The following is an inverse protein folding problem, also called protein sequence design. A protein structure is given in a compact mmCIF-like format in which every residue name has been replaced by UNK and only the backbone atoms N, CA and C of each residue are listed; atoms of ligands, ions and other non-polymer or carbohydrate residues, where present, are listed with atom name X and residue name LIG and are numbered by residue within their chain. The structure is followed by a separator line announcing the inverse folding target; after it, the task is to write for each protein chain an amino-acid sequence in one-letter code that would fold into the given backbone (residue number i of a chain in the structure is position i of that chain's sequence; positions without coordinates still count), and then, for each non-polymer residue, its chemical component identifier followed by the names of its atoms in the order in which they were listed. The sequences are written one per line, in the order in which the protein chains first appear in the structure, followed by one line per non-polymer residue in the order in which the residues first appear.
data_IF_913851498542
#
_entry.id   IF_913851498542
#
_cell.length_a   1.000
_cell.length_b   1.000
_cell.length_c   1.000
_cell.angle_alpha   90.00
_cell.angle_beta   90.00
_cell.angle_gamma   90.00
#
_symmetry.space_group_name_H-M   'P 1'
#
loop_
_entity.id
_entity.type
_entity.pdbx_description
1 polymer ?
#
# COMPACT_ATOMS: atom_id res chain seq x y z
N UNK A 1 -37.78 -13.21 -48.37
CA UNK A 1 -37.17 -14.33 -47.03
C UNK A 1 -36.07 -14.91 -47.49
N UNK A 2 -35.00 -13.88 -47.67
CA UNK A 2 -33.61 -14.69 -47.86
C UNK A 2 -32.18 -14.78 -46.95
N UNK A 3 -32.39 -15.99 -45.90
CA UNK A 3 -31.97 -16.27 -45.33
C UNK A 3 -30.06 -15.93 -45.43
N UNK A 4 -29.37 -14.81 -44.61
CA UNK A 4 -27.77 -14.66 -44.50
C UNK A 4 -27.28 -15.86 -44.03
N UNK A 5 -26.53 -16.90 -44.55
CA UNK A 5 -25.75 -17.39 -43.80
C UNK A 5 -24.71 -16.50 -43.14
N UNK A 6 -24.58 -16.73 -41.46
CA UNK A 6 -23.11 -16.32 -40.93
C UNK A 6 -22.21 -17.17 -41.32
N UNK A 7 -20.76 -16.96 -42.05
CA UNK A 7 -19.96 -17.67 -41.78
C UNK A 7 -19.10 -16.87 -40.78
N UNK A 8 -18.41 -18.15 -39.91
CA UNK A 8 -17.91 -17.95 -38.75
C UNK A 8 -16.43 -16.92 -39.28
N UNK A 9 -16.41 -16.47 -38.59
CA UNK A 9 -14.42 -15.72 -38.51
C UNK A 9 -13.71 -16.68 -38.14
N UNK A 10 -12.96 -17.47 -38.89
CA UNK A 10 -11.83 -17.65 -38.03
C UNK A 10 -10.87 -16.94 -38.24
N UNK A 11 -9.99 -17.07 -37.12
CA UNK A 11 -8.97 -15.78 -36.86
C UNK A 11 -8.43 -15.35 -35.47
N UNK A 12 -7.18 -15.38 -34.50
CA UNK A 12 -6.37 -15.31 -34.72
C UNK A 12 -4.96 -16.27 -33.69
N UNK A 13 -4.78 -17.01 -33.61
CA UNK A 13 -3.78 -17.57 -32.88
C UNK A 13 -2.78 -16.42 -32.60
N UNK A 14 -2.61 -15.70 -31.29
CA UNK A 14 -1.68 -15.33 -30.70
C UNK A 14 -0.54 -16.28 -30.48
N UNK A 15 0.52 -16.62 -31.36
CA UNK A 15 1.56 -16.96 -31.57
C UNK A 15 2.20 -16.30 -30.18
N UNK A 16 1.76 -16.45 -28.63
CA UNK A 16 2.79 -16.32 -27.77
C UNK A 16 3.98 -16.47 -27.71
N UNK A 17 5.57 -15.80 -28.11
CA UNK A 17 6.73 -16.48 -27.99
C UNK A 17 7.01 -17.19 -27.11
N UNK A 18 7.32 -18.41 -26.72
CA UNK A 18 8.21 -19.15 -26.11
C UNK A 18 9.43 -18.72 -25.66
N UNK A 19 9.21 -17.67 -24.43
CA UNK A 19 10.79 -16.96 -24.06
C UNK A 19 10.69 -18.13 -23.29
N UNK A 20 12.40 -18.93 -23.24
CA UNK A 20 13.09 -20.21 -22.47
C UNK A 20 12.60 -19.60 -21.34
N UNK A 21 12.42 -20.65 -20.15
CA UNK A 21 12.21 -20.21 -18.84
C UNK A 21 13.46 -19.74 -18.14
N UNK A 22 14.51 -20.47 -18.75
CA UNK A 22 15.47 -20.07 -18.35
C UNK A 22 16.19 -18.38 -18.74
N UNK A 23 15.76 -17.66 -19.29
CA UNK A 23 15.92 -17.02 -19.71
C UNK A 23 16.05 -15.41 -18.58
N UNK A 24 14.56 -15.47 -17.80
CA UNK A 24 14.17 -14.38 -16.88
C UNK A 24 14.53 -14.71 -15.78
N UNK A 25 14.77 -15.75 -14.85
CA UNK A 25 15.55 -15.73 -13.77
C UNK A 25 16.80 -15.59 -13.44
N UNK A 26 17.42 -14.87 -15.07
CA UNK A 26 18.80 -13.94 -15.02
C UNK A 26 18.47 -13.16 -15.61
N UNK A 27 17.00 -12.39 -15.33
CA UNK A 27 17.10 -10.79 -15.61
C UNK A 27 17.27 -9.96 -14.37
N UNK A 28 16.88 -10.73 -13.09
CA UNK A 28 17.05 -9.81 -11.73
C UNK A 28 17.03 -11.36 -10.82
N UNK A 29 18.54 -11.47 -10.74
CA UNK A 29 18.79 -12.82 -9.52
C UNK A 29 18.21 -12.57 -8.52
N UNK A 30 16.91 -12.73 -7.45
CA UNK A 30 16.53 -13.44 -6.58
C UNK A 30 17.60 -13.97 -5.02
N UNK A 31 18.71 -13.60 -4.94
CA UNK A 31 19.44 -14.03 -3.60
C UNK A 31 18.69 -13.61 -2.28
N UNK A 32 19.19 -14.79 -1.76
CA UNK A 32 18.54 -15.17 -0.22
C UNK A 32 19.53 -14.13 0.44
N UNK A 33 19.28 -12.72 0.92
CA UNK A 33 19.95 -12.02 1.68
C UNK A 33 18.92 -11.96 3.20
N UNK A 34 20.01 -10.62 4.34
CA UNK A 34 19.43 -10.19 4.93
C UNK A 34 19.28 -8.68 5.13
N UNK A 35 18.43 -7.93 5.35
CA UNK A 35 18.21 -6.53 5.69
C UNK A 35 17.45 -6.16 6.98
N UNK A 36 18.19 -5.15 7.46
CA UNK A 36 17.68 -4.85 8.72
C UNK A 36 17.53 -5.89 10.01
N UNK A 37 18.19 -7.17 9.85
CA UNK A 37 18.33 -8.34 10.42
C UNK A 37 17.15 -8.98 9.94
N UNK A 38 16.23 -9.07 9.49
CA UNK A 38 15.23 -10.04 8.56
C UNK A 38 15.59 -10.90 7.18
N UNK A 39 15.85 -11.77 7.19
CA UNK A 39 16.00 -12.79 6.08
C UNK A 39 14.37 -12.46 5.17
N UNK A 40 14.88 -12.24 3.87
CA UNK A 40 14.17 -11.80 2.70
C UNK A 40 15.03 -12.12 1.32
N UNK A 41 14.36 -12.00 -0.09
CA UNK A 41 14.43 -12.18 -1.05
C UNK A 41 15.21 -10.84 -1.61
N UNK A 42 16.35 -10.62 -2.06
CA UNK A 42 17.42 -9.69 -2.60
C UNK A 42 17.67 -9.54 -3.29
N UNK A 43 18.29 -8.06 -4.26
CA UNK A 43 18.85 -8.41 -5.50
C UNK A 43 20.27 -7.32 -5.16
N UNK A 44 21.01 -7.51 -5.72
CA UNK A 44 22.49 -6.77 -6.00
C UNK A 44 21.93 -5.23 -6.90
N UNK A 45 21.80 -4.20 -6.29
CA UNK A 45 21.45 -2.70 -7.23
C UNK A 45 21.80 -2.69 -8.19
N UNK A 46 23.84 -2.97 -8.38
CA UNK A 46 24.64 -2.76 -9.86
C UNK A 46 24.09 -4.01 -10.71
N UNK A 47 23.44 -5.22 -10.37
CA UNK A 47 23.26 -5.79 -11.07
C UNK A 47 21.84 -5.42 -11.98
N UNK A 48 20.83 -5.05 -11.17
CA UNK A 48 19.54 -4.55 -11.77
C UNK A 48 19.75 -3.33 -12.58
N UNK A 49 20.97 -2.24 -12.13
CA UNK A 49 21.33 -1.18 -12.96
C UNK A 49 21.93 -1.35 -14.37
N UNK A 50 22.67 -2.47 -14.01
CA UNK A 50 23.40 -3.23 -15.43
C UNK A 50 22.22 -3.69 -16.65
N UNK A 51 20.89 -4.80 -15.71
CA UNK A 51 20.04 -5.02 -16.76
C UNK A 51 19.13 -3.74 -17.14
N UNK A 52 19.22 -2.66 -16.57
CA UNK A 52 17.97 -1.28 -17.05
C UNK A 52 18.34 -1.02 -17.97
N UNK A 53 19.79 -0.84 -18.27
CA UNK A 53 20.62 -0.45 -19.51
C UNK A 53 20.34 0.88 -19.45
N UNK A 54 19.86 1.86 -18.25
CA UNK A 54 19.30 3.47 -18.61
C UNK A 54 20.42 4.48 -18.94
N UNK A 55 21.27 4.20 -18.94
CA UNK A 55 22.32 4.94 -19.40
C UNK A 55 23.14 5.92 -18.30
N UNK A 56 22.03 6.04 -17.22
CA UNK A 56 22.90 6.48 -15.95
C UNK A 56 23.94 6.10 -15.47
N UNK A 57 24.87 6.91 -14.89
CA UNK A 57 26.27 6.15 -14.21
C UNK A 57 25.40 5.57 -12.40
N UNK A 58 25.61 4.86 -12.15
CA UNK A 58 24.69 4.23 -11.45
C UNK A 58 25.10 4.37 -10.11
N UNK A 59 25.95 5.13 -9.46
CA UNK A 59 26.13 5.95 -8.24
C UNK A 59 25.37 7.18 -8.08
N UNK A 60 24.52 7.74 -9.15
CA UNK A 60 23.94 9.26 -9.33
C UNK A 60 22.31 8.61 -9.58
N UNK A 61 22.31 7.39 -9.89
CA UNK A 61 21.09 6.94 -9.85
C UNK A 61 21.02 6.00 -8.83
N UNK A 62 21.85 4.88 -8.16
CA UNK A 62 20.78 5.25 -7.20
C UNK A 62 20.18 6.04 -5.82
N UNK A 63 21.15 6.52 -5.84
CA UNK A 63 20.78 8.13 -4.67
C UNK A 63 19.45 8.53 -5.02
N UNK A 64 19.54 9.04 -5.93
CA UNK A 64 18.37 9.39 -6.92
C UNK A 64 17.22 9.14 -6.49
N UNK A 65 17.12 7.15 -6.95
CA UNK A 65 16.18 6.66 -6.61
C UNK A 65 15.95 6.19 -5.32
N UNK A 66 16.46 6.20 -4.54
CA UNK A 66 16.37 5.85 -3.30
C UNK A 66 15.93 7.13 -2.32
N UNK A 67 16.03 8.50 -2.74
CA UNK A 67 15.32 9.52 -2.40
C UNK A 67 14.34 10.14 -3.20
N UNK A 68 13.73 9.65 -4.46
CA UNK A 68 12.66 10.00 -5.38
C UNK A 68 11.30 9.45 -5.01
N UNK A 69 11.84 7.77 -4.35
CA UNK A 69 10.30 7.13 -4.44
C UNK A 69 10.74 6.88 -2.44
N UNK A 70 11.55 7.26 -1.86
CA UNK A 70 11.46 7.40 -0.30
C UNK A 70 11.85 6.37 0.33
N UNK A 71 12.95 5.35 -0.38
CA UNK A 71 13.47 3.90 0.72
C UNK A 71 13.84 3.95 1.38
N UNK A 72 13.92 2.96 2.18
CA UNK A 72 14.45 3.35 3.91
C UNK A 72 15.51 2.33 4.03
N UNK A 73 16.74 2.74 4.33
CA UNK A 73 17.76 1.96 4.95
C UNK A 73 17.44 1.22 6.20
N UNK A 74 17.95 -0.08 6.05
CA UNK A 74 17.53 -1.39 7.19
C UNK A 74 16.15 -1.74 6.68
N UNK A 75 15.04 -1.36 5.38
CA UNK A 75 13.84 -1.88 5.49
C UNK A 75 13.56 -2.69 4.05
N UNK A 76 14.40 -1.13 2.87
CA UNK A 76 14.21 -1.85 1.37
C UNK A 76 15.71 -1.66 1.08
N UNK A 77 16.49 -1.42 1.89
CA UNK A 77 18.10 -1.87 1.33
C UNK A 77 19.21 -1.55 2.68
N UNK A 78 20.32 -2.27 2.15
CA UNK A 78 21.68 -1.89 3.38
C UNK A 78 22.30 -1.79 2.15
N UNK A 79 23.43 -0.69 2.32
CA UNK A 79 24.91 -0.47 2.17
C UNK A 79 25.85 -1.23 2.38
N UNK A 80 27.00 -1.87 1.87
CA UNK A 80 27.87 -2.36 2.27
C UNK A 80 28.82 -2.11 1.03
N UNK A 81 30.56 -1.99 1.72
CA UNK A 81 31.60 -1.80 0.90
C UNK A 81 32.00 -3.09 0.43
N UNK A 82 31.97 -3.03 -0.86
CA UNK A 82 33.06 -4.09 -1.79
C UNK A 82 34.49 -3.84 -2.00
N UNK A 83 35.33 -4.04 -1.30
CA UNK A 83 36.90 -4.30 -1.49
C UNK A 83 37.33 -4.07 -3.50
N UNK A 84 38.12 -3.20 -4.19
CA UNK A 84 38.35 -2.93 -5.24
C UNK A 84 39.63 -3.82 -5.36
N UNK A 85 39.64 -4.73 -6.44
CA UNK A 85 41.08 -5.11 -6.78
C UNK A 85 42.38 -4.02 -6.72
N UNK A 86 41.94 -2.50 -7.22
CA UNK A 86 43.15 -1.83 -6.77
C UNK A 86 41.48 -0.01 -6.64
N UNK A 87 42.65 0.74 -5.87
CA UNK A 87 41.70 1.70 -5.45
C UNK A 87 40.65 1.97 -4.09
N UNK A 88 39.93 2.95 -4.15
CA UNK A 88 39.21 2.92 -2.69
C UNK A 88 38.05 1.40 -3.19
N UNK A 89 37.74 1.30 -1.80
CA UNK A 89 36.48 0.46 -1.90
C UNK A 89 35.01 0.93 -2.30
N UNK A 90 34.22 0.28 -2.88
CA UNK A 90 33.19 0.88 -4.03
C UNK A 90 32.09 0.59 -2.45
N UNK A 91 30.93 1.65 -2.60
CA UNK A 91 29.79 1.69 -1.82
C UNK A 91 28.65 1.05 -2.67
N UNK A 92 28.15 -0.27 -2.33
CA UNK A 92 26.94 -1.35 -2.95
C UNK A 92 26.05 -1.48 -2.25
N UNK A 93 24.83 -1.63 -2.91
CA UNK A 93 23.67 -1.59 -2.27
C UNK A 93 22.84 -2.91 -2.29
N UNK A 94 22.60 -3.41 -1.50
CA UNK A 94 21.44 -5.05 -1.48
C UNK A 94 20.35 -4.03 -1.08
N UNK A 95 19.40 -4.08 -1.84
CA UNK A 95 18.31 -4.15 -2.30
C UNK A 95 16.98 -4.91 -1.70
N UNK A 96 15.79 -4.90 -1.78
CA UNK A 96 14.57 -6.02 -1.25
C UNK A 96 13.92 -6.11 -2.64
N UNK A 97 13.45 -7.59 -2.78
CA UNK A 97 12.83 -7.48 -3.95
C UNK A 97 11.87 -6.42 -3.99
N UNK A 98 11.20 -6.13 -3.10
CA UNK A 98 9.97 -5.13 -3.61
C UNK A 98 10.54 -4.01 -4.12
N UNK A 99 11.89 -3.18 -3.42
CA UNK A 99 12.31 -2.24 -4.04
C UNK A 99 12.65 -2.59 -5.24
N UNK A 100 14.05 -3.74 -5.71
CA UNK A 100 14.17 -4.20 -7.19
C UNK A 100 12.95 -4.19 -8.51
N UNK A 101 11.40 -4.55 -7.82
CA UNK A 101 10.69 -4.53 -8.58
C UNK A 101 9.55 -3.45 -8.71
N UNK A 102 9.86 -2.43 -7.62
CA UNK A 102 9.20 -1.31 -8.30
C UNK A 102 10.47 -0.13 -9.26
N UNK A 103 12.05 -0.22 -8.78
CA UNK A 103 12.67 0.54 -9.86
C UNK A 103 12.82 -0.53 -11.28
N UNK A 104 12.60 -1.55 -11.42
CA UNK A 104 11.95 -2.25 -12.56
C UNK A 104 11.43 -1.42 -13.52
N UNK A 105 9.87 -1.49 -12.65
CA UNK A 105 8.44 -1.13 -13.44
C UNK A 105 8.68 0.44 -13.99
N UNK A 106 9.31 1.55 -12.66
CA UNK A 106 9.45 2.32 -12.89
C UNK A 106 9.98 2.95 -14.09
N UNK A 107 11.08 2.08 -14.78
CA UNK A 107 12.65 2.47 -15.67
C UNK A 107 11.42 2.62 -17.34
N UNK A 108 11.29 3.58 -18.02
CA UNK A 108 10.68 3.66 -19.13
C UNK A 108 11.78 3.59 -20.36
N UNK A 109 11.84 2.49 -20.49
CA UNK A 109 12.31 1.89 -21.46
C UNK A 109 12.68 0.04 -21.81
N UNK A 110 13.05 -0.48 -22.77
CA UNK A 110 12.80 -1.76 -23.27
C UNK A 110 13.25 -2.75 -22.16
N UNK A 111 13.92 -2.48 -21.05
CA UNK A 111 14.49 -3.82 -20.17
C UNK A 111 13.12 -3.48 -18.89
N UNK A 112 12.79 -2.04 -18.88
CA UNK A 112 11.64 -2.13 -17.83
C UNK A 112 10.41 -2.53 -18.43
N UNK A 113 10.21 -2.75 -19.26
CA UNK A 113 9.35 -3.22 -20.19
C UNK A 113 9.12 -4.90 -19.84
N UNK A 114 10.48 -5.11 -20.28
CA UNK A 114 10.28 -6.76 -20.22
C UNK A 114 10.34 -7.13 -19.03
N UNK A 115 10.95 -6.51 -17.70
CA UNK A 115 10.94 -6.59 -16.45
C UNK A 115 9.23 -6.53 -16.08
N UNK A 116 8.33 -5.56 -16.41
CA UNK A 116 6.93 -5.42 -15.92
C UNK A 116 6.02 -6.53 -16.45
N UNK A 117 6.34 -7.45 -18.34
CA UNK A 117 5.95 -8.18 -18.60
C UNK A 117 6.08 -9.41 -17.71
N UNK A 118 7.12 -9.91 -17.44
CA UNK A 118 7.49 -10.84 -16.77
C UNK A 118 7.06 -10.85 -15.11
N UNK A 119 6.99 -9.83 -14.51
CA UNK A 119 6.15 -10.04 -13.39
C UNK A 119 4.75 -9.91 -13.60
N UNK A 120 4.11 -9.36 -14.86
CA UNK A 120 2.51 -9.98 -14.72
C UNK A 120 2.18 -11.42 -15.39
N UNK A 121 3.45 -12.14 -16.10
CA UNK A 121 3.26 -13.51 -16.31
C UNK A 121 3.46 -13.99 -15.15
N UNK A 122 4.39 -13.96 -14.23
CA UNK A 122 4.65 -14.27 -13.16
C UNK A 122 3.09 -14.24 -12.06
N UNK A 123 2.05 -13.42 -11.95
CA UNK A 123 1.17 -13.22 -11.47
C UNK A 123 -0.09 -14.19 -12.01
N UNK A 124 0.35 -14.22 -13.54
CA UNK A 124 -1.12 -14.84 -14.52
C UNK A 124 -0.62 -16.35 -14.03
N UNK A 125 0.42 -16.64 -13.93
CA UNK A 125 1.00 -18.21 -13.29
C UNK A 125 0.46 -18.69 -12.12
N UNK A 126 0.78 -17.69 -11.20
CA UNK A 126 0.30 -18.10 -9.47
C UNK A 126 -1.13 -18.08 -9.73
N UNK A 127 -1.87 -17.07 -10.64
CA UNK A 127 -3.31 -17.47 -10.37
C UNK A 127 -3.80 -18.34 -10.55
N UNK A 128 -3.03 -19.26 -12.09
CA UNK A 128 -3.22 -20.97 -12.82
C UNK A 128 -2.71 -21.75 -11.81
N UNK A 129 -1.78 -21.92 -11.38
CA UNK A 129 -1.54 -22.95 -10.53
C UNK A 129 -2.32 -23.15 -9.00
N UNK A 130 -2.25 -21.41 -8.10
CA UNK A 130 -2.50 -21.98 -7.04
C UNK A 130 -4.06 -20.38 -6.80
N UNK A 131 -5.20 -20.84 -7.60
CA UNK A 131 -6.52 -20.22 -7.88
C UNK A 131 -6.58 -19.63 -6.14
N UNK A 132 -6.82 -20.78 -5.29
CA UNK A 132 -7.08 -20.23 -3.79
C UNK A 132 -6.36 -19.68 -3.10
N UNK A 133 -4.99 -19.58 -3.04
CA UNK A 133 -3.99 -18.49 -2.61
C UNK A 133 -3.98 -17.57 -2.92
N UNK A 134 -4.31 -17.19 -4.58
CA UNK A 134 -4.37 -15.61 -5.13
C UNK A 134 -5.90 -14.93 -5.11
N UNK A 135 -7.05 -16.04 -4.72
CA UNK A 135 -8.13 -15.15 -4.35
C UNK A 135 -8.30 -15.40 -2.56
N UNK A 136 -7.41 -15.48 -2.08
CA UNK A 136 -6.94 -15.27 -0.67
C UNK A 136 -6.04 -13.87 -0.45
N UNK A 137 -5.39 -13.81 -1.49
CA UNK A 137 -4.48 -12.55 -1.68
C UNK A 137 -5.28 -11.29 -1.46
N UNK A 138 -5.80 -11.79 -2.44
CA UNK A 138 -7.07 -10.96 -3.28
C UNK A 138 -7.90 -10.29 -2.27
N UNK A 139 -8.49 -11.10 -1.49
CA UNK A 139 -9.84 -10.92 -0.24
C UNK A 139 -9.05 -10.32 1.01
N UNK A 140 -7.77 -10.86 1.16
CA UNK A 140 -7.24 -9.65 2.15
C UNK A 140 -7.09 -8.67 2.01
N UNK A 141 -6.29 -7.91 0.60
CA UNK A 141 -6.26 -6.57 0.20
C UNK A 141 -7.99 -6.12 0.01
N UNK A 142 -8.33 -7.07 -0.31
CA UNK A 142 -9.95 -5.85 -0.43
C UNK A 142 -10.68 -5.90 0.61
N UNK A 143 -10.15 -6.79 2.11
CA UNK A 143 -10.72 -6.61 3.23
C UNK A 143 -10.53 -5.28 4.29
N UNK A 144 -8.90 -5.56 3.60
CA UNK A 144 -8.37 -3.97 4.36
C UNK A 144 -8.52 -2.92 3.55
N UNK A 145 -9.07 -2.87 2.46
CA UNK A 145 -9.63 -1.66 1.66
C UNK A 145 -11.19 -1.45 2.16
N UNK A 146 -11.91 -2.58 2.51
CA UNK A 146 -13.61 -2.55 2.04
C UNK A 146 -13.96 -2.46 3.70
N UNK A 147 -13.06 -2.84 4.82
CA UNK A 147 -13.13 -2.55 6.27
C UNK A 147 -12.91 -1.36 6.29
N UNK A 148 -11.83 -0.41 5.82
CA UNK A 148 -11.30 1.45 5.85
C UNK A 148 -13.29 1.85 4.68
N UNK A 149 -13.75 1.15 4.30
CA UNK A 149 -15.29 1.46 3.12
C UNK A 149 -16.16 1.43 4.00
N UNK A 150 -16.56 0.17 4.65
CA UNK A 150 -17.75 -0.34 5.15
C UNK A 150 -18.09 0.59 6.28
N UNK A 151 -17.31 1.27 7.10
CA UNK A 151 -17.20 1.86 8.05
C UNK A 151 -17.91 3.42 7.62
N UNK A 152 -17.49 3.56 6.57
CA UNK A 152 -17.60 4.81 6.21
C UNK A 152 -19.33 5.13 6.22
N UNK A 153 -20.17 3.48 5.66
CA UNK A 153 -21.53 3.55 4.63
C UNK A 153 -22.28 3.40 6.41
N UNK A 154 -21.79 2.78 7.65
CA UNK A 154 -22.20 2.37 8.79
C UNK A 154 -22.29 3.96 9.67
N UNK A 155 -21.25 4.72 9.25
CA UNK A 155 -21.49 5.95 10.11
C UNK A 155 -22.43 6.77 9.55
N UNK A 156 -22.65 6.82 8.08
CA UNK A 156 -23.49 8.18 7.77
C UNK A 156 -25.07 7.58 7.85
N UNK A 157 -25.10 6.39 8.00
CA UNK A 157 -26.64 5.87 8.55
C UNK A 157 -26.76 5.80 10.05
N UNK A 158 -25.95 5.45 11.31
CA UNK A 158 -26.10 5.68 11.97
C UNK A 158 -25.78 7.49 12.87
N UNK A 159 -25.46 7.75 11.89
CA UNK A 159 -25.89 10.01 11.91
C UNK A 159 -26.98 10.27 11.48
N UNK A 160 -27.27 9.82 10.43
CA UNK A 160 -28.93 9.97 9.85
C UNK A 160 -29.79 9.42 11.10
N UNK A 161 -30.11 8.26 11.48
CA UNK A 161 -30.92 7.67 12.15
C UNK A 161 -30.77 8.68 13.75
N UNK A 162 -29.41 9.25 14.16
CA UNK A 162 -29.54 9.73 15.21
C UNK A 162 -30.21 11.62 15.16
N UNK A 163 -29.72 11.88 14.02
CA UNK A 163 -30.64 13.39 13.69
C UNK A 163 -31.82 13.02 13.86
N UNK A 164 -32.32 11.97 13.50
CA UNK A 164 -34.46 11.88 13.17
C UNK A 164 -35.20 11.59 14.30
N UNK A 165 -33.92 10.76 15.50
CA UNK A 165 -34.94 10.39 16.55
C UNK A 165 -34.20 11.46 17.52
N UNK A 166 -33.55 12.15 17.75
CA UNK A 166 -33.19 13.45 18.76
C UNK A 166 -33.83 15.01 18.27
N UNK A 167 -33.66 14.93 16.70
CA UNK A 167 -34.08 16.20 15.58
C UNK A 167 -33.07 17.47 16.36
N UNK A 168 -31.87 16.90 16.36
CA UNK A 168 -30.73 17.52 16.16
C UNK A 168 -31.23 18.26 15.43
N UNK A 169 -29.89 19.82 15.00
CA UNK A 169 -30.41 20.90 14.30
C UNK A 169 -29.12 20.48 13.24
N UNK A 170 -28.35 19.54 13.80
CA UNK A 170 -27.15 19.22 12.84
C UNK A 170 -27.45 18.96 10.88
N UNK A 171 -27.65 20.09 10.09
CA UNK A 171 -28.00 19.19 8.30
C UNK A 171 -27.17 19.25 8.12
N UNK A 172 -26.80 18.73 6.54
CA UNK A 172 -26.42 18.54 5.44
C UNK A 172 -24.69 17.86 5.99
N UNK A 173 -24.05 18.28 6.49
CA UNK A 173 -22.63 18.33 6.99
C UNK A 173 -21.95 17.39 7.90
N UNK A 174 -23.17 16.82 8.56
CA UNK A 174 -23.06 16.31 9.94
C UNK A 174 -21.95 15.35 9.66
N UNK A 175 -21.86 14.23 8.63
CA UNK A 175 -21.14 12.97 8.63
C UNK A 175 -19.84 13.58 8.21
N UNK A 176 -19.80 14.80 7.43
CA UNK A 176 -18.41 14.58 6.99
C UNK A 176 -17.53 15.77 8.61
N UNK A 177 -18.28 16.73 9.03
CA UNK A 177 -18.10 16.79 10.12
C UNK A 177 -17.22 15.65 11.25
N UNK A 178 -18.09 14.57 11.48
CA UNK A 178 -17.83 13.96 12.43
C UNK A 178 -16.22 13.34 11.71
N UNK A 179 -16.62 12.48 10.20
CA UNK A 179 -15.05 12.14 9.47
C UNK A 179 -13.71 12.92 9.93
N UNK A 180 -13.92 14.61 9.62
CA UNK A 180 -13.46 15.13 9.57
C UNK A 180 -12.71 15.32 11.85
N UNK A 181 -13.56 14.81 12.12
CA UNK A 181 -13.08 15.63 14.05
C UNK A 181 -12.43 13.68 13.53
N UNK A 182 -13.37 11.91 13.73
CA UNK A 182 -12.29 11.13 14.13
C UNK A 182 -10.39 10.81 13.20
N UNK A 183 -10.25 11.75 11.88
CA UNK A 183 -9.39 11.47 11.18
C UNK A 183 -8.58 12.84 12.04
N UNK A 184 -9.17 13.60 12.62
CA UNK A 184 -8.22 14.62 13.64
C UNK A 184 -7.63 14.21 15.04
N UNK A 185 -8.06 13.08 15.51
CA UNK A 185 -7.69 12.66 16.42
C UNK A 185 -6.96 11.62 16.13
N UNK A 186 -6.82 10.92 15.17
CA UNK A 186 -6.26 9.74 14.63
C UNK A 186 -4.67 10.26 14.41
N UNK A 187 -4.22 11.69 13.25
CA UNK A 187 -3.17 12.33 12.98
C UNK A 187 -2.83 13.06 13.80
N UNK A 188 -3.60 13.78 14.99
CA UNK A 188 -3.28 14.60 15.97
C UNK A 188 -2.77 15.84 15.36
N UNK A 189 -3.57 16.13 13.66
CA UNK A 189 -4.10 17.73 13.81
C UNK A 189 -5.36 17.07 12.01
N UNK A 190 -6.05 18.85 12.00
CA UNK A 190 -6.83 18.48 11.00
C UNK A 190 -6.24 18.15 9.57
N UNK A 191 -7.21 16.98 8.84
CA UNK A 191 -6.72 16.62 7.67
C UNK A 191 -6.59 17.36 6.73
N UNK A 192 -6.88 18.32 6.60
CA UNK A 192 -6.30 19.67 5.28
C UNK A 192 -5.02 20.11 5.31
N UNK A 193 -4.80 20.17 7.16
CA UNK A 193 -3.45 20.29 7.28
C UNK A 193 -2.06 19.38 7.37
N UNK A 194 -3.15 18.44 7.51
CA UNK A 194 -1.75 17.50 7.39
C UNK A 194 -1.89 16.78 5.81
N UNK A 195 -3.00 16.65 5.16
CA UNK A 195 -2.88 16.60 3.83
C UNK A 195 -1.87 17.31 2.74
N UNK A 196 -1.90 19.33 3.31
CA UNK A 196 -0.53 20.09 2.97
C UNK A 196 0.55 19.68 3.49
N UNK A 197 0.79 19.02 4.68
CA UNK A 197 2.20 18.54 4.98
C UNK A 197 2.74 17.81 4.47
N UNK A 198 2.11 16.67 3.82
CA UNK A 198 2.55 15.70 3.09
C UNK A 198 2.75 15.97 1.69
N UNK A 199 2.27 16.97 1.01
CA UNK A 199 2.11 16.52 -0.33
C UNK A 199 0.75 15.95 -1.13
N UNK A 200 -0.17 15.89 -0.61
CA UNK A 200 -0.89 15.05 -1.09
C UNK A 200 -2.65 15.26 -1.16
N UNK A 201 -3.15 14.94 -2.04
CA UNK A 201 -4.66 15.27 -2.25
C UNK A 201 -5.90 15.29 -0.88
N UNK A 202 -6.62 16.11 -0.36
CA UNK A 202 -7.15 16.20 0.62
C UNK A 202 -8.26 14.79 0.79
N UNK A 203 -8.49 14.42 -0.39
CA UNK A 203 -9.57 13.75 -0.48
C UNK A 203 -8.94 12.04 -0.03
N UNK A 204 -7.63 11.48 -0.33
CA UNK A 204 -6.96 10.68 -0.08
C UNK A 204 -5.83 10.68 1.01
N UNK A 205 -6.37 11.48 2.20
CA UNK A 205 -5.51 11.39 3.83
C UNK A 205 -5.85 10.09 3.65
N UNK A 206 -6.84 9.63 3.91
CA UNK A 206 -6.93 7.65 4.59
C UNK A 206 -6.70 6.78 3.85
N UNK A 207 -6.10 6.79 2.60
CA UNK A 207 -4.99 6.10 1.77
C UNK A 207 -3.64 6.18 2.26
N UNK A 208 -3.49 7.26 2.51
CA UNK A 208 -2.05 7.54 3.46
C UNK A 208 -1.65 7.05 4.75
N UNK A 209 -2.41 6.99 5.71
CA UNK A 209 -2.83 6.02 6.74
C UNK A 209 -2.16 4.93 6.90
N UNK A 210 -1.31 4.92 8.03
CA UNK A 210 -0.09 3.84 8.10
C UNK A 210 -0.80 2.63 8.34
N UNK A 211 -0.85 1.40 8.93
CA UNK A 211 -1.80 0.25 9.68
C UNK A 211 -2.39 0.93 10.95
N UNK A 212 -1.69 1.50 11.47
CA UNK A 212 -1.71 1.65 13.28
C UNK A 212 -2.76 2.93 13.24
N UNK A 213 -2.81 3.74 12.65
CA UNK A 213 -3.60 5.26 12.15
C UNK A 213 -4.74 4.44 11.42
N UNK A 214 -4.89 3.41 10.55
CA UNK A 214 -6.15 3.04 10.12
C UNK A 214 -6.91 1.92 11.20
N UNK A 215 -6.16 1.34 11.80
CA UNK A 215 -6.62 0.40 13.11
C UNK A 215 -7.19 1.41 14.57
N UNK A 216 -6.62 2.25 14.42
CA UNK A 216 -7.65 3.49 15.69
C UNK A 216 -8.84 4.04 14.93
N UNK A 217 -8.41 4.48 13.45
CA UNK A 217 -9.33 4.96 13.16
C UNK A 217 -10.97 4.17 13.14
N UNK A 218 -10.70 2.71 12.23
CA UNK A 218 -11.74 1.85 12.30
C UNK A 218 -12.25 1.13 13.87
N UNK A 219 -11.37 1.94 14.89
CA UNK A 219 -11.95 1.45 16.43
C UNK A 219 -12.63 2.46 16.60
N UNK A 220 -12.66 3.99 16.49
CA UNK A 220 -13.22 5.16 16.89
C UNK A 220 -14.74 5.06 15.83
N UNK A 221 -14.30 4.69 14.61
CA UNK A 221 -15.56 4.59 13.52
C UNK A 221 -17.09 3.64 14.21
N UNK A 222 -16.36 2.82 14.88
CA UNK A 222 -17.54 1.59 15.77
C UNK A 222 -17.94 2.25 16.95
N UNK A 223 -17.30 2.74 17.44
CA UNK A 223 -17.32 3.36 19.08
C UNK A 223 -18.14 4.38 18.51
N UNK A 224 -18.52 5.20 17.62
CA UNK A 224 -18.87 6.73 17.30
C UNK A 224 -20.26 5.89 16.73
N UNK A 225 -20.30 5.18 15.84
CA UNK A 225 -21.75 4.48 15.20
C UNK A 225 -22.47 4.15 16.87
N UNK A 226 -21.79 3.41 17.68
CA UNK A 226 -22.82 2.77 19.10
C UNK A 226 -23.13 3.96 19.95
N UNK A 227 -22.55 5.51 19.96
CA UNK A 227 -22.91 5.90 20.71
C UNK A 227 -23.86 7.15 20.09
N UNK A 228 -23.71 6.94 18.57
CA UNK A 228 -24.80 7.70 17.92
C UNK A 228 -26.08 6.75 17.68
N UNK A 229 -25.81 5.42 18.00
CA UNK A 229 -27.54 4.68 18.16
C UNK A 229 -27.95 4.44 19.69
N UNK A 230 -26.90 5.07 20.39
CA UNK A 230 -27.51 5.00 21.86
C UNK A 230 -27.64 6.38 22.49
N UNK A 231 -28.02 7.86 21.65
CA UNK A 231 -28.44 8.73 21.25
C UNK A 231 -27.62 9.57 21.95
N UNK A 232 -25.84 9.10 22.12
CA UNK A 232 -25.23 10.16 22.60
C UNK A 232 -25.17 11.41 22.46
N UNK A 233 -25.65 12.30 22.99
CA UNK A 233 -25.32 13.98 22.79
C UNK A 233 -23.88 14.53 22.53
N UNK A 234 -23.56 15.53 21.22
CA UNK A 234 -22.36 15.26 20.42
C UNK A 234 -21.36 15.62 21.15
N UNK A 235 -21.49 17.16 22.21
CA UNK A 235 -20.34 17.16 23.18
C UNK A 235 -20.39 15.67 24.20
N UNK A 236 -20.59 14.90 24.73
CA UNK A 236 -20.39 13.58 25.40
C UNK A 236 -19.81 12.62 24.77
N UNK A 237 -20.37 12.81 23.74
CA UNK A 237 -19.86 11.57 22.10
C UNK A 237 -18.66 12.13 22.02
N UNK A 238 -17.94 13.05 21.85
CA UNK A 238 -16.64 13.24 21.30
C UNK A 238 -16.10 13.63 22.20
N UNK A 239 -16.44 14.00 23.39
CA UNK A 239 -15.61 13.99 25.05
C UNK A 239 -15.11 12.04 25.29
N UNK A 240 -15.61 11.24 24.80
CA UNK A 240 -15.44 10.04 25.12
C UNK A 240 -14.57 9.16 23.82
N UNK A 241 -15.05 9.76 22.58
CA UNK A 241 -14.35 9.28 21.67
C UNK A 241 -13.12 9.75 21.57
N UNK A 242 -12.47 10.86 22.13
CA UNK A 242 -11.35 11.77 22.77
C UNK A 242 -10.30 10.77 23.54
N UNK A 243 -10.86 10.50 24.63
CA UNK A 243 -10.71 9.80 25.79
C UNK A 243 -10.26 8.55 25.06
N UNK A 244 -11.12 7.36 24.20
CA UNK A 244 -11.09 6.28 24.32
C UNK A 244 -9.72 6.55 22.94
N UNK A 245 -9.46 7.12 21.85
CA UNK A 245 -8.23 7.82 21.05
C UNK A 245 -6.86 7.79 22.24
N UNK A 246 -7.28 8.31 23.21
CA UNK A 246 -5.81 8.66 24.01
C UNK A 246 -5.64 7.25 25.21
N UNK A 247 -6.38 6.89 25.28
CA UNK A 247 -6.42 4.66 26.05
C UNK A 247 -5.53 3.92 24.63
N UNK A 248 -6.23 4.13 24.07
CA UNK A 248 -5.75 3.00 22.55
C UNK A 248 -4.15 3.70 22.09
N UNK A 249 -3.82 4.91 22.19
CA UNK A 249 -2.47 5.25 22.53
C UNK A 249 -1.89 5.30 22.96
N UNK A 250 -2.02 5.35 24.89
CA UNK A 250 -1.28 5.32 25.66
C UNK A 250 -0.76 3.52 25.71
N UNK A 251 -2.11 2.55 25.65
CA UNK A 251 -1.64 1.39 25.77
C UNK A 251 -0.55 0.75 24.75
N UNK A 252 -0.74 1.24 23.34
CA UNK A 252 0.33 1.17 22.45
C UNK A 252 1.91 1.20 22.76
N UNK A 253 1.67 2.73 23.32
CA UNK A 253 3.41 3.28 23.90
C UNK A 253 3.74 2.82 25.07
N UNK A 254 3.03 2.38 26.02
CA UNK A 254 2.91 1.18 27.16
C UNK A 254 3.72 0.03 27.16
N UNK A 255 3.13 -0.76 26.11
CA UNK A 255 3.76 -2.43 25.49
C UNK A 255 2.96 -3.29 26.77
N UNK A 256 1.87 -3.30 27.16
CA UNK A 256 1.11 -3.83 27.92
C UNK A 256 0.36 -5.10 26.76
N UNK A 257 1.27 -5.91 26.53
CA UNK A 257 0.92 -7.14 26.24
C UNK A 257 -0.42 -7.67 27.25
N UNK A 258 -1.72 -7.65 27.00
CA UNK A 258 -2.73 -8.52 27.32
C UNK A 258 -2.27 -9.83 27.44
N UNK A 259 -1.49 -10.09 28.49
CA UNK A 259 -1.58 -11.74 28.93
C UNK A 259 -2.83 -11.64 30.08
N UNK A 260 -4.22 -12.49 29.26
CA UNK A 260 -5.14 -12.94 29.94
C UNK A 260 -6.30 -13.57 28.52
#
# INVERSE_FOLDING_TARGET
MTQKKITAFTGCDQTQPKTSQKDISSIIPFEKGVIGGRGMPTVNARNLHNFLENGELFATWIKKRIEQYGFVEGTDYETFLENAKKGRPREEYRISSDMAKELAMVERNDKGKQARQYFIDCEERLRRVAPEEHQAALLVWRKNRVAACEDHKSMADAMKGYIERTRDNQHGFAYSNECSFLNSLVLGLHPRAWAKQKDIPVKQVRDHMNADQLALLAYLESRDCTLLDLDTPTITRKAKLTELAQRWLAKRLLGVSDAE
#
